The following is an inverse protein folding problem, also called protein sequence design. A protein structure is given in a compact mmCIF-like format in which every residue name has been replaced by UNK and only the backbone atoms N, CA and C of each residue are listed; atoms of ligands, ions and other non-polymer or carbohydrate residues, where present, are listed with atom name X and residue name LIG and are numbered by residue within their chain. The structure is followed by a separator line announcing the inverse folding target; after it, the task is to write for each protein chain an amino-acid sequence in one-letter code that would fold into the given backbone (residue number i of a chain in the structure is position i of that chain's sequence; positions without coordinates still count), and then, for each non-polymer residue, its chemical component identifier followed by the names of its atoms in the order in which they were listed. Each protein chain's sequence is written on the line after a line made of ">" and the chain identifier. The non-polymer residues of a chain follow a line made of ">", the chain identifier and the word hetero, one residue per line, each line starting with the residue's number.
data_IF_914030796369
#
_entry.id   IF_914030796369
#
_cell.length_a   1.000
_cell.length_b   1.000
_cell.length_c   1.000
_cell.angle_alpha   90.00
_cell.angle_beta   90.00
_cell.angle_gamma   90.00
#
_symmetry.space_group_name_H-M   'P 1'
#
loop_
_entity.id
_entity.type
_entity.pdbx_description
1 polymer ?
#
# COMPACT_ATOMS: atom_id res chain seq x y z
N UNK A 1 -21.11 11.88 13.11
CA UNK A 1 -19.64 11.22 12.26
C UNK A 1 -20.49 9.65 11.72
N UNK A 2 -20.07 10.67 10.21
CA UNK A 2 -20.01 8.82 9.15
C UNK A 2 -18.94 8.41 9.40
N UNK A 3 -19.12 6.75 9.24
CA UNK A 3 -18.04 5.66 9.34
C UNK A 3 -18.28 4.74 8.35
N UNK A 4 -17.68 4.51 7.57
CA UNK A 4 -17.82 3.50 6.35
C UNK A 4 -16.61 2.33 6.87
N UNK A 5 -16.81 1.00 7.05
CA UNK A 5 -15.87 0.02 7.47
C UNK A 5 -15.60 -1.18 6.79
N UNK A 6 -14.97 -1.81 5.43
CA UNK A 6 -14.89 -2.29 4.38
C UNK A 6 -13.61 -2.94 4.82
N UNK A 7 -13.55 -4.25 4.27
CA UNK A 7 -12.35 -5.25 4.26
C UNK A 7 -12.19 -5.34 2.93
N UNK A 8 -11.24 -5.06 2.08
CA UNK A 8 -10.54 -5.45 0.95
C UNK A 8 -9.46 -6.62 1.11
N UNK A 9 -9.36 -7.17 -0.24
CA UNK A 9 -8.60 -8.44 -0.84
C UNK A 9 -7.70 -7.43 -1.65
N UNK A 10 -6.87 -7.24 -1.76
CA UNK A 10 -5.34 -7.00 -2.38
C UNK A 10 -5.02 -8.19 -3.25
N UNK A 11 -4.75 -8.65 -4.12
CA UNK A 11 -4.56 -10.01 -4.87
C UNK A 11 -3.34 -9.59 -5.49
N UNK A 12 -2.30 -10.09 -5.73
CA UNK A 12 -1.58 -9.94 -6.86
C UNK A 12 -1.04 -11.55 -7.14
N UNK A 13 -1.24 -11.21 -8.85
CA UNK A 13 -0.46 -12.85 -9.19
C UNK A 13 0.39 -12.36 -10.01
N UNK A 14 1.43 -13.40 -10.20
CA UNK A 14 2.87 -13.26 -10.67
C UNK A 14 2.42 -14.32 -11.86
N UNK A 15 2.06 -13.93 -13.30
CA UNK A 15 1.90 -14.37 -14.34
C UNK A 15 2.62 -15.21 -14.64
N UNK A 16 4.16 -15.52 -14.68
CA UNK A 16 5.01 -16.50 -15.05
C UNK A 16 5.17 -17.70 -14.07
N UNK A 17 5.08 -17.59 -12.78
CA UNK A 17 4.88 -18.62 -12.05
C UNK A 17 3.53 -19.35 -12.17
N UNK A 18 2.37 -18.81 -12.23
CA UNK A 18 1.10 -18.99 -11.67
C UNK A 18 0.59 -18.63 -10.34
N UNK A 19 1.13 -18.34 -9.36
CA UNK A 19 1.17 -17.78 -7.84
C UNK A 19 0.68 -16.20 -7.78
N UNK A 20 0.26 -16.40 -6.25
CA UNK A 20 -0.43 -15.12 -6.07
C UNK A 20 -0.30 -15.16 -4.61
N UNK A 21 -0.15 -14.07 -4.21
CA UNK A 21 -0.34 -13.35 -2.78
C UNK A 21 -1.48 -12.49 -2.89
N UNK A 22 -2.04 -12.81 -1.30
CA UNK A 22 -3.02 -12.23 -0.73
C UNK A 22 -3.04 -11.40 0.43
N UNK A 23 -3.39 -10.28 0.26
CA UNK A 23 -3.32 -8.92 1.95
C UNK A 23 -4.53 -8.37 1.67
N UNK A 24 -5.58 -9.02 3.21
CA UNK A 24 -6.67 -8.68 3.23
C UNK A 24 -6.41 -7.36 3.98
N UNK A 25 -7.14 -6.34 3.90
CA UNK A 25 -6.39 -4.55 4.31
C UNK A 25 -8.35 -4.49 4.67
N UNK A 26 -8.40 -4.04 5.74
CA UNK A 26 -9.26 -3.02 6.76
C UNK A 26 -9.27 -2.03 6.25
N UNK A 27 -10.24 -1.31 5.74
CA UNK A 27 -10.40 0.80 5.44
C UNK A 27 -11.15 0.97 5.97
N UNK A 28 -11.39 1.54 6.78
CA UNK A 28 -12.10 2.76 7.68
C UNK A 28 -11.94 4.12 7.28
N UNK A 29 -13.06 4.71 7.11
CA UNK A 29 -13.04 5.91 6.73
C UNK A 29 -13.57 7.07 7.68
N UNK A 30 -13.31 7.93 8.00
CA UNK A 30 -13.98 8.96 8.84
C UNK A 30 -14.11 10.22 8.34
N UNK A 31 -15.19 10.54 8.11
CA UNK A 31 -15.77 11.63 7.59
C UNK A 31 -15.92 13.10 8.92
N UNK A 32 -15.17 14.04 8.69
CA UNK A 32 -15.02 14.90 9.68
C UNK A 32 -14.74 16.82 8.75
N UNK A 33 -16.22 17.02 8.35
CA UNK A 33 -16.58 18.35 8.19
C UNK A 33 -15.88 18.06 6.82
N UNK A 34 -15.10 19.15 6.74
CA UNK A 34 -13.96 19.27 5.21
C UNK A 34 -12.74 18.52 5.14
N UNK A 35 -12.67 17.25 5.81
CA UNK A 35 -11.81 16.27 6.08
C UNK A 35 -12.26 14.74 6.07
N UNK A 36 -11.46 14.43 4.87
CA UNK A 36 -11.69 12.38 5.23
C UNK A 36 -10.11 11.99 5.90
N UNK A 37 -10.37 10.85 7.00
CA UNK A 37 -9.36 10.05 7.03
C UNK A 37 -9.79 8.68 6.38
N UNK A 38 -9.29 8.56 6.09
CA UNK A 38 -8.92 6.51 5.66
C UNK A 38 -7.64 6.20 6.13
N UNK A 39 -7.94 4.97 6.59
CA UNK A 39 -6.92 4.26 7.76
C UNK A 39 -6.96 2.68 6.89
N UNK A 40 -5.63 2.44 6.44
CA UNK A 40 -5.79 0.86 5.71
C UNK A 40 -4.72 0.20 7.08
N UNK A 41 -5.58 -0.61 7.69
CA UNK A 41 -5.04 -1.80 8.20
C UNK A 41 -4.80 -2.98 8.14
N UNK A 42 -3.93 -3.66 7.39
CA UNK A 42 -3.33 -5.04 7.11
C UNK A 42 -3.81 -6.06 8.27
N UNK A 43 -4.53 -6.67 8.12
CA UNK A 43 -5.01 -8.13 8.64
C UNK A 43 -4.29 -9.03 9.00
N UNK A 44 -4.08 -9.96 7.53
CA UNK A 44 -3.74 -10.69 6.95
C UNK A 44 -2.95 -10.64 6.00
N UNK A 45 -1.76 -12.11 6.02
CA UNK A 45 -1.14 -11.90 4.26
C UNK A 45 -1.03 -13.81 4.56
N UNK A 46 -1.37 -13.56 2.99
CA UNK A 46 -1.86 -15.49 2.51
C UNK A 46 -1.07 -15.14 1.11
N UNK A 47 0.45 -15.95 1.70
CA UNK A 47 1.21 -16.15 0.56
C UNK A 47 1.15 -17.50 -0.46
N UNK A 48 -0.01 -17.96 -0.47
CA UNK A 48 -0.39 -19.19 -0.96
C UNK A 48 0.26 -20.66 -0.88
N UNK A 49 0.25 -21.62 -1.92
CA UNK A 49 0.34 -22.88 -1.33
C UNK A 49 2.19 -23.11 -1.51
N UNK A 50 2.48 -22.23 -2.14
CA UNK A 50 4.28 -21.99 -2.46
C UNK A 50 4.87 -21.15 -1.44
N UNK A 51 4.12 -20.98 0.20
CA UNK A 51 4.39 -20.08 1.16
C UNK A 51 5.64 -20.12 1.37
N UNK A 52 6.47 -21.12 1.46
CA UNK A 52 7.74 -21.67 1.89
C UNK A 52 8.57 -21.43 0.85
N UNK A 53 8.29 -21.24 -0.19
CA UNK A 53 9.18 -20.72 -1.53
C UNK A 53 9.61 -19.12 -1.62
N UNK A 54 8.80 -18.44 -0.66
CA UNK A 54 9.27 -16.94 -0.67
C UNK A 54 10.02 -16.65 0.75
N UNK A 55 11.26 -15.86 -0.02
CA UNK A 55 12.32 -15.60 1.06
C UNK A 55 11.58 -14.64 2.16
N UNK A 56 12.68 -14.86 3.51
CA UNK A 56 11.99 -13.94 4.80
C UNK A 56 11.97 -12.46 4.23
N UNK A 57 13.08 -12.39 3.68
CA UNK A 57 13.45 -10.99 2.98
C UNK A 57 12.47 -10.43 2.68
N UNK A 58 11.42 -10.99 1.42
CA UNK A 58 10.22 -10.50 1.22
C UNK A 58 9.09 -10.64 1.83
N UNK A 59 8.97 -11.61 2.96
CA UNK A 59 8.14 -11.38 3.90
C UNK A 59 7.65 -10.41 4.65
N UNK A 60 9.12 -9.81 5.68
CA UNK A 60 9.83 -8.80 6.22
C UNK A 60 9.25 -7.20 5.48
N UNK A 61 9.49 -7.47 4.74
CA UNK A 61 9.44 -6.30 3.32
C UNK A 61 7.58 -5.70 3.08
N UNK A 62 7.05 -7.21 3.36
CA UNK A 62 5.48 -6.88 3.31
C UNK A 62 4.78 -6.35 4.68
N UNK A 63 5.34 -6.14 5.27
CA UNK A 63 4.79 -5.54 6.46
C UNK A 63 4.91 -4.30 6.95
N UNK A 64 5.88 -3.69 6.17
CA UNK A 64 6.65 -2.39 6.19
C UNK A 64 5.14 -1.36 5.97
N UNK A 65 4.50 -1.46 5.01
CA UNK A 65 3.14 -0.40 5.00
C UNK A 65 2.02 -1.14 5.63
N UNK A 66 1.77 -1.62 6.70
CA UNK A 66 0.75 -2.24 7.35
C UNK A 66 0.09 -1.61 7.81
N UNK A 67 0.17 -0.27 7.99
CA UNK A 67 -0.43 0.81 8.57
C UNK A 67 -0.52 1.91 7.59
N UNK A 68 -1.86 2.60 7.07
CA UNK A 68 -1.36 3.85 6.22
C UNK A 68 -2.39 4.53 6.56
N UNK A 69 -1.90 5.65 6.72
CA UNK A 69 -3.55 6.77 7.28
C UNK A 69 -3.18 8.27 6.27
N UNK A 70 -4.24 7.94 5.61
CA UNK A 70 -4.70 8.96 4.90
C UNK A 70 -5.44 10.37 5.30
N UNK A 71 -5.26 11.18 4.97
CA UNK A 71 -5.45 12.14 5.33
C UNK A 71 -5.47 13.01 4.31
N UNK A 72 -7.43 13.92 4.13
CA UNK A 72 -7.79 14.40 2.97
C UNK A 72 -8.15 15.73 3.01
N UNK A 73 -7.80 17.06 3.17
CA UNK A 73 -8.68 18.06 3.42
C UNK A 73 -9.02 18.77 2.24
N UNK A 74 -10.68 19.11 2.38
CA UNK A 74 -11.16 19.87 1.18
C UNK A 74 -11.40 21.14 1.38
N UNK A 75 -11.63 22.06 0.49
CA UNK A 75 -12.12 23.49 0.74
C UNK A 75 -13.52 23.59 0.96
N UNK A 76 -14.42 22.72 0.70
CA UNK A 76 -15.86 22.97 0.58
C UNK A 76 -16.45 21.27 1.65
N UNK A 77 -18.14 21.45 1.89
CA UNK A 77 -18.21 19.97 2.74
C UNK A 77 -18.42 19.22 1.84
N UNK A 78 -19.07 19.45 0.93
CA UNK A 78 -19.15 18.73 -0.53
C UNK A 78 -18.06 17.50 -0.55
N UNK A 79 -17.07 18.12 -0.19
CA UNK A 79 -15.75 16.96 -0.33
C UNK A 79 -14.98 17.19 -2.30
N UNK A 80 -15.00 18.72 -2.94
CA UNK A 80 -15.39 18.56 -4.20
C UNK A 80 -13.88 18.97 -4.80
N UNK A 81 -13.10 19.99 -3.45
CA UNK A 81 -11.79 20.83 -4.22
C UNK A 81 -11.02 19.93 -3.09
N UNK A 82 -10.01 19.54 -3.30
CA UNK A 82 -8.69 18.92 -2.01
C UNK A 82 -7.97 20.07 -2.07
N UNK A 83 -7.73 20.82 -0.67
CA UNK A 83 -7.03 21.77 -0.13
C UNK A 83 -5.88 20.81 0.03
N UNK A 84 -5.48 19.89 0.69
CA UNK A 84 -4.50 18.96 1.19
C UNK A 84 -4.14 17.88 0.88
N UNK A 85 -3.68 17.27 1.19
CA UNK A 85 -2.96 15.24 1.21
C UNK A 85 -2.06 15.06 2.04
N UNK A 86 -2.42 14.07 2.92
CA UNK A 86 -0.58 13.74 3.65
C UNK A 86 -0.89 12.33 4.00
N UNK A 87 0.33 11.42 4.29
CA UNK A 87 0.55 10.33 4.70
C UNK A 87 0.21 10.95 6.39
N UNK A 88 -0.55 10.62 7.29
CA UNK A 88 -0.33 11.10 8.92
C UNK A 88 0.91 10.61 9.51
N UNK A 89 1.01 9.03 9.18
CA UNK A 89 1.69 8.52 9.81
C UNK A 89 3.21 7.90 9.62
N UNK A 90 3.33 9.17 8.04
CA UNK A 90 4.78 9.32 7.73
C UNK A 90 5.92 8.91 8.15
N UNK A 91 6.32 9.34 9.67
CA UNK A 91 7.25 9.21 11.14
C UNK A 91 7.40 7.96 11.65
N UNK A 92 5.82 7.47 11.61
CA UNK A 92 6.41 5.95 11.78
C UNK A 92 6.38 5.35 10.91
N UNK A 93 6.27 5.52 10.00
CA UNK A 93 6.31 4.28 8.73
C UNK A 93 8.72 4.46 8.43
N UNK A 94 8.91 5.74 8.81
CA UNK A 94 10.39 6.04 8.62
C UNK A 94 11.21 5.37 9.90
N UNK A 95 10.28 5.16 10.98
CA UNK A 95 10.73 4.22 12.26
C UNK A 95 11.04 2.73 11.98
N UNK A 96 10.01 2.57 11.57
CA UNK A 96 9.55 1.29 11.19
C UNK A 96 10.76 0.55 9.91
N UNK A 97 11.11 1.75 8.97
CA UNK A 97 11.97 0.84 8.17
C UNK A 97 13.07 1.18 8.16
N UNK A 98 13.59 2.20 9.11
CA UNK A 98 14.89 2.35 9.83
C UNK A 98 15.37 1.08 10.09
N UNK A 99 14.38 0.97 11.15
CA UNK A 99 14.48 -0.55 11.95
C UNK A 99 14.47 -1.84 10.80
N UNK A 100 13.12 -2.13 9.85
CA UNK A 100 13.39 -2.96 9.35
C UNK A 100 14.85 -3.14 8.18
N UNK A 101 14.98 -1.84 7.88
CA UNK A 101 16.34 -1.99 7.19
C UNK A 101 17.63 -2.09 7.52
N UNK A 102 17.60 -2.03 8.80
CA UNK A 102 19.26 -2.79 9.90
C UNK A 102 19.04 -3.98 10.33
N UNK A 103 17.69 -4.59 10.16
CA UNK A 103 17.92 -5.61 10.34
C UNK A 103 18.14 -6.31 9.09
N UNK A 104 17.70 -5.90 7.97
CA UNK A 104 18.17 -6.83 6.72
C UNK A 104 19.59 -6.68 6.35
N UNK A 105 19.84 -5.20 6.80
CA UNK A 105 21.54 -5.29 6.08
C UNK A 105 22.68 -6.35 7.01
N UNK A 106 22.24 -6.90 7.76
CA UNK A 106 23.21 -8.27 8.70
C UNK A 106 23.27 -9.11 7.71
N UNK A 107 21.91 -9.40 6.71
CA UNK A 107 21.94 -10.91 6.22
C UNK A 107 22.15 -10.68 4.53
N UNK A 108 22.11 -9.83 4.24
CA UNK A 108 21.72 -8.92 2.71
C UNK A 108 22.46 -8.11 2.45
N UNK A 109 23.42 -8.63 1.50
CA UNK A 109 24.43 -7.20 0.82
C UNK A 109 24.54 -6.89 -0.60
N UNK A 110 24.75 -6.55 -1.16
CA UNK A 110 25.05 -6.63 -2.94
C UNK A 110 24.37 -5.50 -3.56
N UNK A 111 24.50 -4.82 -4.52
CA UNK A 111 24.31 -3.85 -5.20
C UNK A 111 22.41 -3.80 -5.38
N UNK A 112 22.20 -4.62 -6.25
CA UNK A 112 20.59 -5.07 -6.06
C UNK A 112 19.69 -4.34 -4.84
N UNK A 113 20.05 -4.92 -3.60
CA UNK A 113 19.12 -4.54 -2.29
C UNK A 113 19.74 -3.42 -1.99
N UNK A 114 21.27 -2.32 -1.59
CA UNK A 114 21.05 -1.49 -1.54
C UNK A 114 19.98 -0.29 -2.66
N UNK A 115 19.97 -0.44 -3.63
CA UNK A 115 19.23 0.17 -4.66
C UNK A 115 18.28 0.27 -4.28
N UNK A 116 17.32 -1.45 -4.22
CA UNK A 116 16.00 -1.53 -3.38
C UNK A 116 16.11 -0.54 -2.01
N UNK A 117 16.85 -0.30 -1.23
CA UNK A 117 16.78 0.14 0.08
C UNK A 117 17.02 1.59 -0.48
N UNK A 118 17.65 2.06 -0.81
CA UNK A 118 17.21 3.34 -1.28
C UNK A 118 16.25 3.95 -2.36
N UNK A 119 15.49 3.35 -3.18
CA UNK A 119 14.10 3.41 -3.56
C UNK A 119 13.12 3.92 -2.84
N UNK A 120 13.39 2.78 -1.45
CA UNK A 120 12.36 2.62 0.12
C UNK A 120 12.47 4.17 0.61
N UNK A 121 13.84 4.44 0.93
CA UNK A 121 14.38 5.73 0.91
C UNK A 121 13.69 6.92 0.70
N UNK A 122 14.08 6.82 -0.73
CA UNK A 122 13.72 7.45 -1.34
C UNK A 122 11.66 8.49 -1.02
N UNK A 123 10.80 6.65 -1.11
CA UNK A 123 9.31 7.14 -1.23
C UNK A 123 8.94 7.41 0.32
N UNK A 124 9.73 6.65 1.29
CA UNK A 124 9.15 7.12 2.93
C UNK A 124 9.91 8.54 3.29
N UNK A 125 11.12 8.86 2.86
CA UNK A 125 11.29 10.33 3.16
C UNK A 125 10.80 11.32 2.47
N UNK A 126 10.19 11.32 0.95
CA UNK A 126 9.31 12.29 0.99
C UNK A 126 7.99 12.04 0.51
N UNK A 127 7.49 13.32 1.17
CA UNK A 127 5.71 13.27 1.24
C UNK A 127 4.76 13.36 -0.15
N UNK A 128 5.45 13.75 -1.20
CA UNK A 128 5.13 13.77 -2.64
C UNK A 128 4.74 12.61 -3.11
N UNK A 129 6.38 11.76 -3.06
CA UNK A 129 6.53 10.42 -3.23
C UNK A 129 5.34 9.24 -2.86
N UNK A 130 5.54 9.57 -1.50
CA UNK A 130 5.01 8.98 -0.47
C UNK A 130 3.22 8.76 -0.42
N UNK A 131 3.00 10.13 -1.13
CA UNK A 131 1.61 10.02 -1.37
C UNK A 131 1.22 10.09 -2.37
N UNK A 132 1.82 9.69 -3.73
CA UNK A 132 1.80 9.06 -5.28
C UNK A 132 2.42 7.91 -5.09
N UNK A 133 2.87 6.98 -4.27
CA UNK A 133 2.94 5.26 -4.28
C UNK A 133 1.79 4.88 -3.44
N UNK A 134 0.61 5.91 -2.62
CA UNK A 134 -0.38 5.35 -1.47
C UNK A 134 -1.08 5.68 -2.77
N UNK A 135 -1.43 6.19 -3.45
CA UNK A 135 -2.72 6.20 -4.90
C UNK A 135 -2.18 4.65 -5.64
N UNK A 136 -1.28 4.41 -5.71
CA UNK A 136 -0.77 3.37 -6.76
C UNK A 136 -1.26 1.50 -6.27
N UNK A 137 -1.28 0.92 -7.36
CA UNK A 137 -1.69 -0.13 -6.92
C UNK A 137 -1.04 -1.17 -6.31
N UNK A 138 0.19 -0.60 -6.53
CA UNK A 138 1.92 -1.38 -6.13
C UNK A 138 1.90 -1.47 -4.33
N UNK A 139 1.38 -0.50 -3.93
CA UNK A 139 1.20 0.33 -2.26
C UNK A 139 0.90 -1.23 -1.44
N UNK A 140 0.26 -1.84 -1.64
CA UNK A 140 -0.28 -3.10 -0.99
C UNK A 140 -0.41 -4.58 -2.02
N UNK A 141 0.66 -4.81 -2.44
CA UNK A 141 0.99 -5.94 -3.70
C UNK A 141 2.62 -6.01 -3.22
N UNK A 142 3.45 -5.22 -2.48
CA UNK A 142 4.79 -5.18 -2.11
C UNK A 142 5.53 -5.92 -2.32
N UNK A 143 5.57 -6.72 -3.55
CA UNK A 143 7.09 -7.00 -4.02
C UNK A 143 7.14 -6.37 -5.44
N UNK A 144 7.49 -5.14 -4.47
CA UNK A 144 8.45 -4.07 -5.55
C UNK A 144 9.29 -4.34 -6.67
N UNK A 145 8.21 -4.67 -8.21
CA UNK A 145 9.30 -3.83 -9.48
C UNK A 145 8.92 -2.52 -8.86
N UNK A 146 9.94 -1.61 -8.28
CA UNK A 146 9.56 -0.21 -8.21
C UNK A 146 9.62 0.46 -9.89
N UNK A 147 8.29 -0.12 -10.45
CA UNK A 147 8.06 1.24 -11.69
C UNK A 147 6.99 1.56 -11.82
N UNK A 148 6.54 2.59 -12.16
CA UNK A 148 5.30 3.51 -12.10
C UNK A 148 4.16 3.12 -12.64
N UNK A 149 3.39 2.64 -11.54
CA UNK A 149 2.44 1.84 -11.96
C UNK A 149 1.50 3.10 -11.67
N UNK A 150 0.90 3.66 -13.51
CA UNK A 150 0.50 5.12 -13.14
C UNK A 150 -1.03 4.84 -12.77
N UNK A 151 -1.65 4.16 -12.32
CA UNK A 151 -2.99 4.23 -12.42
C UNK A 151 -3.41 4.26 -10.44
N UNK A 152 -3.99 5.24 -10.23
CA UNK A 152 -5.00 5.20 -8.85
C UNK A 152 -5.81 4.23 -8.97
N UNK A 153 -5.86 4.24 -7.67
CA UNK A 153 -6.85 2.82 -6.99
C UNK A 153 -8.29 3.71 -6.59
N UNK A 154 -8.42 5.36 -6.59
CA UNK A 154 -9.29 5.90 -6.19
C UNK A 154 -9.98 5.95 -6.89
N UNK A 155 -11.29 6.26 -7.34
CA UNK A 155 -12.17 7.43 -7.70
C UNK A 155 -11.45 8.80 -7.84
N UNK A 156 -12.57 9.66 -9.02
CA UNK A 156 -11.77 11.38 -8.71
C UNK A 156 -12.49 11.60 -6.95
N UNK A 157 -13.52 11.15 -6.42
CA UNK A 157 -14.76 11.70 -5.37
C UNK A 157 -13.60 10.97 -4.28
N UNK A 158 -12.24 10.24 -4.46
CA UNK A 158 -11.38 9.62 -3.55
C UNK A 158 -12.38 8.54 -2.90
N UNK A 159 -13.15 7.73 -3.49
CA UNK A 159 -13.88 6.49 -3.12
C UNK A 159 -12.47 5.61 -3.60
N UNK A 160 -12.73 4.68 -3.18
CA UNK A 160 -12.11 3.33 -3.57
C UNK A 160 -12.89 2.43 -4.64
N UNK A 161 -11.61 2.24 -5.40
CA UNK A 161 -12.60 0.93 -6.62
C UNK A 161 -12.37 -0.10 -6.42
N UNK A 162 -13.26 -1.15 -6.77
CA UNK A 162 -12.60 -2.40 -7.03
C UNK A 162 -12.26 -2.45 -8.61
N UNK A 163 -10.92 -2.71 -8.72
CA UNK A 163 -9.75 -2.68 -10.34
C UNK A 163 -9.28 -3.94 -10.06
N UNK A 164 -8.55 -4.17 -11.70
CA UNK A 164 -7.48 -5.16 -11.91
C UNK A 164 -6.66 -4.16 -12.70
N UNK A 165 -5.51 -4.50 -12.76
CA UNK A 165 -4.98 -4.09 -13.37
C UNK A 165 -3.40 -4.85 -14.06
N UNK A 166 -2.94 -5.21 -15.59
CA UNK A 166 -2.36 -5.98 -15.65
C UNK A 166 -0.78 -5.09 -15.99
N UNK A 167 0.31 -5.56 -15.49
CA UNK A 167 1.56 -5.21 -15.78
C UNK A 167 2.07 -5.97 -16.48
N UNK A 168 3.41 -6.06 -17.07
CA UNK A 168 3.92 -6.98 -18.04
C UNK A 168 4.57 -8.74 -17.31
N UNK A 169 4.67 -8.62 -15.64
CA UNK A 169 4.26 -10.33 -15.33
C UNK A 169 3.61 -10.38 -13.87
N UNK A 170 2.48 -9.16 -13.79
CA UNK A 170 2.03 -9.15 -12.28
C UNK A 170 0.65 -8.68 -12.70
N UNK A 171 -0.33 -8.96 -12.39
CA UNK A 171 -1.37 -8.51 -12.20
C UNK A 171 -1.68 -8.23 -10.73
N UNK A 172 -2.83 -7.29 -10.56
CA UNK A 172 -3.18 -6.14 -9.22
C UNK A 172 -4.63 -6.71 -9.80
N UNK A 173 -5.13 -6.70 -8.10
CA UNK A 173 -6.96 -6.69 -8.00
C UNK A 173 -7.09 -6.12 -6.36
N UNK A 174 -7.89 -5.45 -6.44
CA UNK A 174 -8.36 -4.87 -5.04
C UNK A 174 -9.91 -4.97 -5.04
N UNK A 175 -10.36 -6.06 -4.33
CA UNK A 175 -11.83 -6.60 -4.52
C UNK A 175 -12.32 -6.33 -2.81
N UNK A 176 -13.60 -5.73 -2.84
CA UNK A 176 -14.14 -5.81 -1.55
C UNK A 176 -15.19 -7.09 -1.46
N UNK A 177 -14.36 -7.48 0.11
CA UNK A 177 -15.01 -8.36 1.15
C UNK A 177 -16.48 -8.53 1.56
N UNK A 178 -17.49 -8.73 0.41
CA UNK A 178 -18.62 -8.30 0.85
C UNK A 178 -19.16 -9.43 2.47
N UNK A 179 -19.14 -8.82 3.24
CA UNK A 179 -19.45 -9.63 4.21
C UNK A 179 -20.65 -10.72 3.74
N UNK A 180 -20.16 -11.83 3.98
CA UNK A 180 -21.98 -12.60 3.81
C UNK A 180 -22.42 -12.51 5.63
#
# INVERSE_FOLDING_TARGET
>A
MKSKNNIYSFITFFIKTGSKYIRNVRIREFFLEKKVIFHFLALNYNYGINEEDISLFKKAISFLFNEIILEIEYYDTECTEIKSQKVRNQDTLKENWNKLKTELLVENKGVCIEEYFQQIDKIINNTDLLLDFVYQHSVYGVFLKAKDNMQSIFYQDNTLKETSCIDTDLRYEILIKKKQ
#
